data_IF_580806492996
#
_entry.id   IF_580806492996
#
_cell.length_a   1.000
_cell.length_b   1.000
_cell.length_c   1.000
_cell.angle_alpha   90.00
_cell.angle_beta   90.00
_cell.angle_gamma   90.00
#
_symmetry.space_group_name_H-M   'P 1'
#
loop_
_entity.id
_entity.type
_entity.pdbx_description
1 polymer ?
#
# COMPACT_ATOMS: atom_id res chain seq x y z
N UNK A 1 11.70 -0.75 11.08
CA UNK A 1 10.28 -0.25 10.29
C UNK A 1 10.60 -1.97 9.45
N UNK A 2 10.08 -3.10 8.96
CA UNK A 2 10.62 -4.09 8.51
C UNK A 2 10.15 -3.84 6.61
N UNK A 3 9.47 -3.16 6.62
CA UNK A 3 9.30 -3.37 5.27
C UNK A 3 10.10 -1.89 4.74
N UNK A 4 10.10 -0.75 5.00
CA UNK A 4 11.31 -0.12 4.23
C UNK A 4 12.84 -0.67 4.22
N UNK A 5 12.96 -1.71 4.76
CA UNK A 5 14.43 -2.80 4.57
C UNK A 5 14.13 -3.30 3.67
N UNK A 6 12.99 -3.72 3.32
CA UNK A 6 12.58 -4.97 2.39
C UNK A 6 13.05 -4.08 1.23
N UNK A 7 11.55 -3.36 1.06
CA UNK A 7 11.87 -2.11 0.18
C UNK A 7 12.89 -1.85 -0.47
N UNK A 8 13.48 -1.17 0.27
CA UNK A 8 15.36 -0.77 0.51
C UNK A 8 16.19 -1.86 -0.53
N UNK A 9 16.31 -3.23 0.40
CA UNK A 9 17.20 -4.10 -0.15
C UNK A 9 16.62 -4.81 -1.29
N UNK A 10 15.37 -4.66 -1.74
CA UNK A 10 15.17 -5.25 -3.25
C UNK A 10 15.89 -3.90 -4.16
N UNK A 11 15.42 -2.88 -3.75
CA UNK A 11 15.80 -1.48 -4.63
C UNK A 11 17.42 -1.89 -4.62
N UNK A 12 18.36 -1.71 -3.91
CA UNK A 12 19.76 -1.99 -3.70
C UNK A 12 20.06 -3.29 -4.40
N UNK A 13 19.55 -4.14 -4.46
CA UNK A 13 20.00 -5.64 -5.15
C UNK A 13 19.78 -5.22 -6.93
N UNK A 14 18.38 -4.40 -7.15
CA UNK A 14 17.71 -4.43 -8.48
C UNK A 14 18.23 -3.28 -9.16
N UNK A 15 18.72 -2.08 -8.02
CA UNK A 15 18.70 -0.86 -9.28
C UNK A 15 18.68 -0.57 -10.15
N UNK A 16 19.67 -1.41 -10.93
CA UNK A 16 19.67 -1.08 -12.33
C UNK A 16 18.34 -1.97 -13.24
N UNK A 17 18.07 -2.96 -12.20
CA UNK A 17 16.69 -3.33 -13.08
C UNK A 17 15.20 -2.82 -13.43
N UNK A 18 14.83 -3.12 -14.73
CA UNK A 18 13.52 -2.90 -15.14
C UNK A 18 12.44 -3.35 -13.59
N UNK A 19 11.75 -2.36 -13.34
CA UNK A 19 10.75 -2.83 -12.61
C UNK A 19 9.21 -2.46 -13.05
N UNK A 20 9.10 -1.61 -14.16
CA UNK A 20 7.72 -1.70 -14.59
C UNK A 20 7.47 -0.91 -15.73
N UNK A 21 6.88 -1.79 -16.59
CA UNK A 21 7.28 -1.28 -18.48
C UNK A 21 6.07 -1.31 -18.83
N UNK A 22 5.53 -0.07 -19.56
CA UNK A 22 4.32 -0.38 -20.27
C UNK A 22 4.82 0.31 -21.76
N UNK A 23 3.75 0.57 -22.64
CA UNK A 23 4.05 0.88 -24.16
C UNK A 23 5.00 2.55 -24.13
N UNK A 24 4.98 3.16 -23.11
CA UNK A 24 5.89 4.77 -22.66
C UNK A 24 6.21 4.74 -22.26
N UNK A 25 7.02 4.04 -21.26
CA UNK A 25 7.38 4.19 -19.75
C UNK A 25 8.24 2.81 -19.60
N UNK A 26 9.33 2.82 -19.41
CA UNK A 26 10.08 2.15 -18.45
C UNK A 26 10.90 2.55 -17.56
N UNK A 27 10.81 1.92 -16.33
CA UNK A 27 11.69 2.75 -15.14
C UNK A 27 12.05 1.62 -14.44
N UNK A 28 13.24 1.84 -13.62
CA UNK A 28 13.81 0.90 -13.14
C UNK A 28 13.78 0.86 -11.71
N UNK A 29 14.03 0.16 -10.81
CA UNK A 29 13.74 0.19 -9.47
C UNK A 29 14.68 1.17 -8.59
N UNK A 30 15.59 1.71 -9.22
CA UNK A 30 15.87 3.12 -9.08
C UNK A 30 15.38 4.16 -9.46
N UNK A 31 14.86 4.51 -10.36
CA UNK A 31 13.41 5.62 -10.89
C UNK A 31 12.47 5.29 -9.72
N UNK A 32 11.71 4.17 -9.66
CA UNK A 32 10.89 3.99 -8.91
C UNK A 32 10.64 4.05 -7.44
N UNK A 33 12.03 3.98 -6.92
CA UNK A 33 12.75 3.92 -5.72
C UNK A 33 12.71 5.89 -5.18
N UNK A 34 12.91 6.45 -6.26
CA UNK A 34 13.15 7.99 -5.92
C UNK A 34 11.72 8.57 -6.37
N UNK A 35 11.20 8.03 -7.15
CA UNK A 35 9.39 8.33 -6.92
C UNK A 35 8.88 8.18 -5.80
N UNK A 36 8.68 7.32 -5.30
CA UNK A 36 8.36 6.92 -3.88
C UNK A 36 9.41 7.69 -2.77
N UNK A 37 10.09 8.04 -2.66
CA UNK A 37 10.67 9.03 -1.59
C UNK A 37 9.86 10.69 -2.22
N UNK A 38 9.77 11.14 -3.13
CA UNK A 38 9.65 11.69 -3.53
C UNK A 38 7.97 12.56 -3.30
N UNK A 39 7.19 11.15 -3.72
CA UNK A 39 5.61 11.01 -3.37
C UNK A 39 5.54 11.44 -2.05
N UNK A 40 6.50 10.31 -0.92
CA UNK A 40 6.46 9.84 0.14
C UNK A 40 6.57 11.40 1.32
N UNK A 41 7.80 12.08 0.12
CA UNK A 41 7.75 13.73 1.42
C UNK A 41 6.42 15.00 0.95
N UNK A 42 6.03 14.81 -0.47
CA UNK A 42 5.37 15.81 -1.05
C UNK A 42 3.96 15.43 -0.13
N UNK A 43 3.87 14.16 0.69
CA UNK A 43 2.99 13.45 1.03
C UNK A 43 2.64 13.52 2.70
N UNK A 44 4.09 14.24 3.06
CA UNK A 44 4.33 14.02 4.91
C UNK A 44 3.31 14.36 5.70
N UNK A 45 2.71 15.33 5.59
CA UNK A 45 0.95 15.51 6.15
C UNK A 45 -0.29 14.99 5.78
N UNK A 46 -0.20 13.95 5.14
CA UNK A 46 -1.49 13.23 5.30
C UNK A 46 -1.08 11.75 5.60
N UNK A 47 -0.27 11.42 5.61
CA UNK A 47 0.40 10.05 6.37
C UNK A 47 1.30 9.54 7.66
N UNK A 48 0.51 9.68 8.85
CA UNK A 48 0.95 9.65 10.33
C UNK A 48 1.12 8.20 10.04
N UNK A 49 2.52 7.98 10.54
CA UNK A 49 2.96 6.59 11.28
C UNK A 49 1.49 6.40 12.30
N UNK A 50 1.61 4.77 11.66
CA UNK A 50 0.45 4.16 12.85
C UNK A 50 -0.87 4.26 12.27
N UNK A 51 -1.30 5.18 11.42
CA UNK A 51 -2.58 5.44 11.15
C UNK A 51 -3.33 5.19 10.01
N UNK A 52 -4.31 4.39 9.87
CA UNK A 52 -5.06 4.39 8.73
C UNK A 52 -5.42 4.84 7.54
N UNK A 53 -4.97 4.66 6.28
CA UNK A 53 -5.35 5.86 5.39
C UNK A 53 -5.75 5.17 4.35
N UNK A 54 -7.08 5.67 3.98
CA UNK A 54 -7.94 5.44 2.76
C UNK A 54 -7.10 5.70 1.94
N UNK A 55 -6.68 4.66 0.78
CA UNK A 55 -6.23 5.21 -0.66
C UNK A 55 -6.80 3.63 -1.44
N UNK A 56 -7.25 4.48 -2.72
CA UNK A 56 -8.00 4.23 -3.59
C UNK A 56 -6.90 3.51 -4.96
N UNK A 57 -7.09 2.39 -4.80
CA UNK A 57 -6.34 1.68 -5.94
C UNK A 57 -6.72 1.64 -7.47
N UNK A 58 -6.01 1.73 -8.37
CA UNK A 58 -5.73 1.40 -9.83
C UNK A 58 -4.49 0.12 -10.25
N UNK A 59 -4.88 -0.05 -11.17
CA UNK A 59 -3.43 -0.72 -12.15
C UNK A 59 -2.67 0.14 -12.44
N UNK A 60 -2.62 1.66 -12.18
CA UNK A 60 -1.57 2.51 -12.40
C UNK A 60 0.15 2.41 -12.21
N UNK A 61 0.59 2.70 -12.56
CA UNK A 61 1.99 2.79 -11.57
C UNK A 61 2.01 4.12 -10.81
N UNK A 62 1.23 5.61 -11.04
CA UNK A 62 0.77 6.19 -10.15
C UNK A 62 0.09 5.80 -8.60
N UNK A 63 -0.25 4.88 -8.88
CA UNK A 63 -1.46 3.93 -7.69
C UNK A 63 0.02 2.97 -6.31
N UNK A 64 0.77 2.88 -7.90
CA UNK A 64 2.26 1.87 -7.21
C UNK A 64 2.90 2.71 -6.06
N UNK A 65 3.62 4.05 -6.67
CA UNK A 65 4.38 4.81 -6.31
C UNK A 65 3.48 5.50 -4.93
N UNK A 66 2.37 5.54 -4.99
CA UNK A 66 1.39 6.14 -4.02
C UNK A 66 1.51 5.10 -3.08
N UNK A 67 0.64 3.72 -2.81
CA UNK A 67 0.48 2.39 -2.02
C UNK A 67 2.06 2.37 -1.33
N UNK A 68 3.27 2.50 -2.15
CA UNK A 68 4.56 2.02 -1.76
C UNK A 68 5.39 3.87 -0.41
N UNK A 69 4.16 4.89 -0.48
CA UNK A 69 5.02 6.43 -0.51
C UNK A 69 4.04 6.11 1.05
N UNK A 70 2.95 5.34 1.31
CA UNK A 70 2.04 5.22 2.33
C UNK A 70 3.00 4.36 3.22
N UNK A 71 3.29 3.53 3.04
CA UNK A 71 4.23 2.57 3.68
C UNK A 71 5.33 2.99 3.88
N UNK A 72 5.88 3.48 2.94
CA UNK A 72 7.53 4.62 3.42
C UNK A 72 7.19 5.69 4.58
N UNK A 73 6.16 6.17 4.74
CA UNK A 73 5.69 6.68 5.89
C UNK A 73 5.33 6.09 7.33
N UNK A 74 5.24 5.06 7.33
CA UNK A 74 4.96 3.97 8.28
C UNK A 74 3.31 4.18 8.77
N UNK A 75 2.35 4.14 7.57
CA UNK A 75 0.64 4.55 7.49
C UNK A 75 0.66 2.96 6.85
N UNK A 76 -0.73 2.79 7.80
CA UNK A 76 -1.29 1.87 6.73
C UNK A 76 -2.15 1.86 5.86
N UNK A 77 -2.08 1.69 4.95
CA UNK A 77 -2.70 1.58 3.65
C UNK A 77 -4.33 0.91 3.61
N UNK A 78 -5.74 1.11 3.49
CA UNK A 78 -6.76 0.40 3.64
C UNK A 78 -7.29 0.85 2.11
N UNK A 79 -7.03 -0.60 1.21
CA UNK A 79 -7.19 -0.25 -0.07
C UNK A 79 -8.73 -0.69 -0.53
N UNK A 80 -9.42 0.33 -1.30
CA UNK A 80 -9.91 0.21 -1.89
C UNK A 80 -10.29 0.08 -3.65
N UNK A 81 -10.95 -0.63 -4.35
CA UNK A 81 -11.07 0.26 -5.95
C UNK A 81 -11.07 1.52 -6.13
N UNK A 82 -10.55 1.93 -7.15
CA UNK A 82 -11.34 2.94 -7.93
C UNK A 82 -12.71 2.93 -8.22
N UNK A 83 -13.06 2.02 -8.73
CA UNK A 83 -14.01 2.50 -8.65
C UNK A 83 -15.14 2.04 -7.60
N UNK A 84 -15.00 2.04 -6.63
CA UNK A 84 -15.91 2.04 -4.81
C UNK A 84 -16.41 3.16 -5.21
N UNK A 85 -17.88 3.61 -4.46
CA UNK A 85 -18.91 4.59 -5.17
C UNK A 85 -17.93 4.98 -3.15
N UNK A 86 -17.85 6.40 -3.64
CA UNK A 86 -17.37 7.24 -2.07
C UNK A 86 -18.07 6.78 -1.04
N UNK A 87 -19.27 7.00 -0.83
CA UNK A 87 -20.59 6.29 0.40
C UNK A 87 -20.22 5.50 0.69
N UNK A 88 -19.91 3.84 -0.10
CA UNK A 88 -19.35 2.90 0.33
C UNK A 88 -17.94 2.71 1.12
N UNK A 89 -17.11 3.70 0.60
CA UNK A 89 -15.68 3.79 0.82
C UNK A 89 -15.86 4.19 2.41
N UNK A 90 -16.56 5.42 2.43
CA UNK A 90 -16.98 6.07 4.21
C UNK A 90 -17.21 5.34 5.07
N UNK A 91 -18.51 4.50 4.63
CA UNK A 91 -19.08 3.62 5.66
C UNK A 91 -17.91 2.52 5.70
N UNK A 92 -17.66 1.83 5.21
CA UNK A 92 -16.48 1.11 5.60
C UNK A 92 -15.25 1.49 6.10
N UNK A 93 -14.49 2.69 5.81
CA UNK A 93 -13.98 3.08 6.58
C UNK A 93 -14.36 3.43 8.18
N UNK A 94 -15.38 3.79 7.99
CA UNK A 94 -15.99 4.31 10.07
C UNK A 94 -16.10 2.98 10.46
N UNK A 95 -16.79 1.71 9.90
CA UNK A 95 -16.21 0.65 10.57
C UNK A 95 -15.01 -0.05 11.10
N UNK A 96 -13.98 0.30 10.88
CA UNK A 96 -12.95 0.26 11.09
C UNK A 96 -11.82 1.19 12.27
N UNK A 97 -12.70 2.37 11.95
CA UNK A 97 -11.75 3.64 12.71
C UNK A 97 -11.76 3.30 14.42
N UNK A 98 -13.26 2.33 14.76
CA UNK A 98 -13.41 2.38 16.22
C UNK A 98 -12.92 1.17 16.81
N UNK A 99 -12.01 0.20 15.90
CA UNK A 99 -11.97 -1.15 17.32
C UNK A 99 -10.42 -1.89 17.17
N UNK A 100 -9.98 -1.15 16.50
CA UNK A 100 -8.38 -1.65 16.56
C UNK A 100 -7.03 -0.86 16.81
N UNK A 101 -6.23 -1.45 17.79
CA UNK A 101 -5.26 -1.15 17.49
C UNK A 101 -3.62 -0.95 16.87
N UNK A 102 -3.33 -0.39 15.91
CA UNK A 102 -2.30 -0.59 14.84
C UNK A 102 -1.38 -0.87 15.65
N UNK A 103 -0.57 -2.35 15.04
CA UNK A 103 0.94 -2.20 15.73
C UNK A 103 2.14 -2.17 14.48
N UNK A 104 2.94 -2.46 14.47
CA UNK A 104 4.30 -1.91 13.93
C UNK A 104 4.13 -3.26 12.66
N UNK A 105 3.95 -4.24 12.76
CA UNK A 105 3.73 -5.20 11.80
C UNK A 105 2.80 -5.33 10.89
N UNK A 106 1.75 -4.29 10.93
CA UNK A 106 0.56 -4.08 9.91
C UNK A 106 1.48 -3.64 8.96
N UNK A 107 0.73 -4.05 7.72
CA UNK A 107 1.32 -3.56 6.35
C UNK A 107 -0.04 -2.81 5.65
N UNK A 108 -1.28 -3.90 5.55
CA UNK A 108 -2.33 -2.99 4.41
C UNK A 108 -3.38 -3.64 5.41
N UNK A 109 -4.75 -3.09 4.80
CA UNK A 109 -6.25 -3.18 5.28
C UNK A 109 -6.71 -3.41 3.59
N UNK A 110 -7.46 -5.07 3.26
CA UNK A 110 -8.21 -5.04 1.99
C UNK A 110 -9.82 -5.56 2.58
N UNK A 111 -10.58 -4.74 2.03
CA UNK A 111 -11.85 -5.60 1.57
C UNK A 111 -12.22 -6.40 0.80
N UNK A 112 -12.85 -8.09 1.37
CA UNK A 112 -13.33 -8.66 0.25
C UNK A 112 -14.41 -8.53 0.48
N UNK A 113 -15.84 -9.25 -0.66
CA UNK A 113 -16.68 -9.07 -0.50
C UNK A 113 -17.90 -10.25 0.34
N UNK A 114 -16.75 -10.87 1.20
CA UNK A 114 -17.56 -11.83 2.16
C UNK A 114 -18.63 -13.10 1.31
N UNK A 115 -18.93 -13.88 1.82
CA UNK A 115 -19.71 -14.67 1.34
C UNK A 115 -20.89 -14.59 2.22
N UNK A 116 -21.16 -13.46 3.26
CA UNK A 116 -22.43 -12.97 3.53
C UNK A 116 -22.55 -11.49 3.20
N UNK A 117 -22.48 -11.40 2.01
CA UNK A 117 -22.74 -10.09 1.15
C UNK A 117 -22.46 -8.83 2.18
N UNK A 118 -21.76 -8.98 3.19
CA UNK A 118 -21.13 -7.89 3.92
C UNK A 118 -19.52 -7.65 3.95
N UNK A 119 -18.76 -6.67 2.95
CA UNK A 119 -17.96 -6.80 3.49
C UNK A 119 -17.12 -6.71 4.59
N UNK A 120 -15.70 -7.40 4.12
CA UNK A 120 -14.99 -8.10 5.32
C UNK A 120 -13.42 -7.26 5.51
N UNK A 121 -13.23 -6.93 6.49
CA UNK A 121 -12.17 -6.18 6.52
C UNK A 121 -10.69 -7.04 6.57
N UNK A 122 -9.76 -7.02 5.99
CA UNK A 122 -8.89 -8.56 6.42
C UNK A 122 -7.40 -7.33 6.74
N UNK A 123 -7.32 -7.21 7.34
CA UNK A 123 -5.69 -7.06 7.98
C UNK A 123 -4.46 -7.99 7.43
N UNK A 124 -3.16 -7.32 6.78
CA UNK A 124 -2.39 -7.87 6.50
C UNK A 124 -1.10 -7.76 6.83
N UNK A 125 -0.43 -8.42 7.88
CA UNK A 125 0.97 -7.69 8.39
C UNK A 125 2.23 -8.00 6.94
N UNK A 126 3.02 -7.65 7.88
CA UNK A 126 4.80 -7.67 6.53
C UNK A 126 5.05 -9.16 6.31
N UNK A 127 4.73 -9.75 7.34
CA UNK A 127 4.72 -11.34 7.44
C UNK A 127 4.09 -12.18 6.41
N UNK A 128 2.68 -11.51 6.17
CA UNK A 128 1.57 -12.36 5.43
C UNK A 128 1.91 -12.38 3.83
N UNK A 129 2.57 -11.12 3.54
CA UNK A 129 2.83 -10.75 2.25
C UNK A 129 4.63 -10.76 1.88
N UNK A 130 5.42 -11.11 2.46
CA UNK A 130 6.45 -12.01 2.21
C UNK A 130 6.14 -13.44 2.03
N UNK A 131 5.47 -14.39 2.58
CA UNK A 131 4.97 -15.72 2.62
C UNK A 131 4.32 -15.70 1.58
N UNK A 132 2.78 -14.92 1.16
CA UNK A 132 2.32 -14.94 -0.29
C UNK A 132 3.15 -15.14 -1.39
N UNK A 133 4.09 -14.28 -1.87
CA UNK A 133 4.87 -13.90 -2.51
C UNK A 133 5.90 -15.55 -2.69
N UNK A 134 6.53 -15.83 -1.67
CA UNK A 134 6.95 -17.16 -1.92
C UNK A 134 6.69 -18.20 -2.92
N UNK A 135 5.35 -17.81 -2.42
CA UNK A 135 4.59 -19.21 -3.33
C UNK A 135 3.97 -18.34 -4.74
N UNK A 136 4.35 -17.66 -5.09
CA UNK A 136 4.13 -17.16 -6.34
C UNK A 136 4.74 -17.03 -7.77
#
# INVERSE_FOLDING_TARGET
MITSKFVWESFEKYKDEIFYTNENINISYKQFYQKIKQAACQNELLYTKNEKTVFLIDSSLESLITFFAIIYNSAVPVLFSKQTPKEKVEKLFNSIQDNEFLTSEDATIIFTSGSSSIPKAVLHTYGNHYYSALGS
#
